data_IF_378401200210
#
_entry.id   IF_378401200210
#
_cell.length_a   1.000
_cell.length_b   1.000
_cell.length_c   1.000
_cell.angle_alpha   90.00
_cell.angle_beta   90.00
_cell.angle_gamma   90.00
#
_symmetry.space_group_name_H-M   'P 1'
#
loop_
_entity.id
_entity.type
_entity.pdbx_description
1 polymer ?
#
# COMPACT_ATOMS: atom_id res chain seq x y z
N UNK A 1 28.48 6.20 6.12
CA UNK A 1 26.81 5.39 5.70
C UNK A 1 26.13 5.49 6.94
N UNK A 2 26.73 5.04 8.12
CA UNK A 2 26.32 4.95 9.52
C UNK A 2 25.24 6.42 9.85
N UNK A 3 25.93 7.17 9.91
CA UNK A 3 25.31 8.86 10.80
C UNK A 3 24.08 9.09 9.91
N UNK A 4 24.23 8.57 7.98
CA UNK A 4 23.23 8.97 7.20
C UNK A 4 21.95 7.92 7.47
N UNK A 5 21.86 6.90 7.95
CA UNK A 5 21.39 5.94 8.26
C UNK A 5 20.25 6.49 9.72
N UNK A 6 21.30 6.68 10.73
CA UNK A 6 20.69 7.32 12.12
C UNK A 6 20.28 8.46 11.91
N UNK A 7 20.52 9.30 10.87
CA UNK A 7 19.48 10.69 10.83
C UNK A 7 18.02 10.42 9.99
N UNK A 8 18.46 9.69 8.93
CA UNK A 8 17.03 9.71 8.22
C UNK A 8 16.36 8.59 9.24
N UNK A 9 16.94 7.83 10.45
CA UNK A 9 15.86 7.20 11.28
C UNK A 9 14.93 7.76 11.92
N UNK A 10 15.69 9.09 12.54
CA UNK A 10 15.47 10.22 13.50
C UNK A 10 14.62 10.90 13.13
N UNK A 11 14.56 11.05 11.66
CA UNK A 11 13.85 12.13 10.31
C UNK A 11 12.33 11.39 10.48
N UNK A 12 12.49 10.16 10.39
CA UNK A 12 11.23 9.30 10.24
C UNK A 12 11.05 9.29 10.89
N UNK A 13 11.10 9.11 12.61
CA UNK A 13 10.31 8.99 13.92
C UNK A 13 9.68 10.27 14.07
N UNK A 14 10.46 11.52 13.92
CA UNK A 14 10.05 12.78 13.70
C UNK A 14 8.65 13.21 13.61
N UNK A 15 8.93 12.60 12.25
CA UNK A 15 7.59 12.60 11.42
C UNK A 15 6.58 11.81 11.62
N UNK A 16 6.47 10.43 12.16
CA UNK A 16 5.76 9.61 12.96
C UNK A 16 4.90 10.55 14.20
N UNK A 17 6.08 10.72 14.63
CA UNK A 17 5.45 11.40 16.20
C UNK A 17 4.58 12.71 15.76
N UNK A 18 4.91 13.86 14.77
CA UNK A 18 4.30 14.45 14.11
C UNK A 18 3.00 14.61 13.83
N UNK A 19 2.75 13.13 13.04
CA UNK A 19 1.45 13.02 12.09
C UNK A 19 0.71 12.26 13.01
N UNK A 20 0.43 11.33 13.87
CA UNK A 20 0.18 10.76 14.76
C UNK A 20 -0.09 10.82 16.15
N UNK A 21 -1.07 10.70 16.67
CA UNK A 21 -1.38 10.85 17.89
C UNK A 21 -1.90 9.26 18.68
N UNK A 22 -1.45 8.67 19.22
CA UNK A 22 -2.13 7.49 20.31
C UNK A 22 -3.71 7.72 20.79
N UNK A 23 -4.72 7.02 20.93
CA UNK A 23 -5.88 7.43 21.27
C UNK A 23 -6.00 7.28 22.74
N UNK A 24 -5.62 5.96 22.80
CA UNK A 24 -5.18 5.71 24.04
C UNK A 24 -4.03 6.03 24.93
N UNK A 25 -3.78 6.07 26.52
CA UNK A 25 -2.27 6.23 26.92
C UNK A 25 -1.52 4.47 26.52
N UNK A 26 -1.67 3.55 26.32
CA UNK A 26 -1.01 2.33 26.16
C UNK A 26 -0.71 3.03 23.78
N UNK A 27 -1.43 2.93 23.83
CA UNK A 27 -0.82 3.40 21.93
C UNK A 27 -0.33 4.78 21.83
N UNK A 28 -0.32 5.70 23.12
CA UNK A 28 0.26 7.04 23.27
C UNK A 28 1.88 6.21 23.42
N UNK A 29 1.99 5.93 24.92
CA UNK A 29 3.20 5.42 25.20
C UNK A 29 4.23 4.49 24.28
N UNK A 30 3.46 3.51 23.98
CA UNK A 30 4.43 2.89 22.68
C UNK A 30 4.69 3.55 21.19
N UNK A 31 3.86 4.83 20.89
CA UNK A 31 4.85 5.36 19.61
C UNK A 31 5.44 6.57 20.45
N UNK A 32 6.08 6.66 21.76
CA UNK A 32 7.21 7.19 21.99
C UNK A 32 7.98 6.12 22.73
N UNK A 33 7.88 5.48 22.96
CA UNK A 33 8.63 4.65 23.40
C UNK A 33 9.62 3.80 22.45
N UNK A 34 8.38 3.18 21.12
CA UNK A 34 9.21 2.88 19.93
C UNK A 34 10.11 3.51 19.15
N UNK A 35 9.55 5.72 19.24
CA UNK A 35 11.16 5.84 18.52
C UNK A 35 11.76 6.32 19.41
N UNK A 36 11.77 6.04 20.70
CA UNK A 36 13.57 6.30 21.58
C UNK A 36 14.16 5.07 20.95
N UNK A 37 13.53 3.76 21.02
CA UNK A 37 14.23 2.42 21.19
C UNK A 37 14.25 1.73 19.47
N UNK A 38 13.51 1.89 18.50
CA UNK A 38 14.26 1.62 17.03
C UNK A 38 15.47 2.78 16.64
N UNK A 39 15.26 4.22 16.83
CA UNK A 39 16.17 4.89 16.60
C UNK A 39 17.54 4.33 17.80
N UNK A 40 17.75 3.85 18.58
CA UNK A 40 18.66 3.39 19.43
C UNK A 40 18.98 1.99 18.34
N UNK A 41 18.21 0.80 18.39
CA UNK A 41 18.61 -0.37 17.76
C UNK A 41 18.59 -0.25 16.07
N UNK A 42 18.49 0.65 15.61
CA UNK A 42 18.61 1.38 14.12
C UNK A 42 20.06 0.81 14.24
N UNK A 43 20.88 1.53 15.13
CA UNK A 43 22.43 1.04 14.98
C UNK A 43 23.05 0.18 14.64
N UNK A 44 22.60 -0.87 14.84
CA UNK A 44 22.70 -2.47 14.94
C UNK A 44 21.93 -3.48 14.03
N UNK A 45 20.50 -2.64 13.41
CA UNK A 45 20.11 -3.30 12.51
C UNK A 45 19.72 -3.03 11.33
N UNK A 46 20.45 -3.76 10.61
CA UNK A 46 20.04 -3.32 8.82
C UNK A 46 18.69 -2.91 8.21
N UNK A 47 17.76 -2.85 9.59
CA UNK A 47 16.55 -2.56 8.84
C UNK A 47 16.28 -0.99 8.16
N UNK A 48 15.71 -0.70 6.97
CA UNK A 48 15.47 0.73 6.43
C UNK A 48 14.15 0.68 7.39
N UNK A 49 13.08 0.08 7.18
CA UNK A 49 11.84 0.79 8.09
C UNK A 49 11.54 0.52 9.49
N UNK A 50 11.02 1.44 10.13
CA UNK A 50 10.75 1.64 11.75
C UNK A 50 9.52 1.30 11.69
N UNK A 51 9.40 0.13 13.29
CA UNK A 51 8.54 -0.74 13.52
C UNK A 51 7.88 0.21 14.81
N UNK A 52 6.91 -0.10 15.40
CA UNK A 52 5.98 -0.40 16.38
C UNK A 52 6.45 -1.01 17.49
N UNK A 53 7.90 -1.01 18.11
CA UNK A 53 8.82 -2.05 19.43
C UNK A 53 7.83 -3.01 19.61
N UNK A 54 7.08 -3.01 21.11
CA UNK A 54 5.87 -3.32 21.32
C UNK A 54 5.02 -4.16 20.68
N UNK A 55 4.60 -5.57 21.05
CA UNK A 55 3.84 -6.28 20.37
C UNK A 55 2.35 -5.87 20.88
N UNK A 56 1.62 -6.06 19.82
CA UNK A 56 -0.04 -5.18 20.58
C UNK A 56 -0.89 -4.86 19.27
N UNK A 57 -1.81 -4.01 19.44
CA UNK A 57 -3.04 -3.14 18.66
C UNK A 57 -2.76 -2.01 19.27
N UNK A 58 -2.17 -0.99 18.32
CA UNK A 58 -2.03 0.16 19.01
C UNK A 58 -3.43 0.83 18.14
N UNK A 59 -4.51 2.06 18.65
CA UNK A 59 -5.11 3.01 17.90
C UNK A 59 -4.20 4.13 18.05
N UNK A 60 -4.00 4.89 16.58
CA UNK A 60 -3.44 6.16 16.32
C UNK A 60 -4.46 7.06 15.44
N UNK A 61 -4.65 7.95 15.46
CA UNK A 61 -4.81 9.25 14.92
C UNK A 61 -3.73 9.56 14.16
N UNK A 62 -4.25 9.98 12.79
CA UNK A 62 -3.70 11.15 11.97
C UNK A 62 -4.13 12.27 12.19
N UNK A 63 -2.95 13.14 12.44
CA UNK A 63 -3.16 14.58 12.46
C UNK A 63 -4.44 15.14 11.34
N UNK A 64 -3.80 15.27 10.38
CA UNK A 64 -3.76 16.04 9.16
C UNK A 64 -5.14 15.63 8.29
N UNK A 65 -5.18 14.13 8.28
CA UNK A 65 -6.50 13.23 7.95
C UNK A 65 -7.62 12.99 8.66
N UNK A 66 -7.27 13.50 9.92
CA UNK A 66 -8.18 12.60 11.06
C UNK A 66 -8.73 10.85 10.40
N UNK A 67 -7.73 10.30 9.88
CA UNK A 67 -7.59 8.62 9.73
C UNK A 67 -7.00 8.07 10.94
N UNK A 68 -8.14 7.22 11.09
CA UNK A 68 -7.78 6.25 12.16
C UNK A 68 -7.30 4.48 11.98
N UNK A 69 -6.11 4.42 12.61
CA UNK A 69 -5.38 3.08 12.25
C UNK A 69 -5.43 2.26 13.12
N UNK A 70 -5.89 0.83 13.49
CA UNK A 70 -5.18 0.06 14.00
C UNK A 70 -3.58 -0.45 13.49
N UNK A 71 -2.57 -0.21 14.32
CA UNK A 71 -1.15 -0.46 14.01
C UNK A 71 -0.89 -1.51 14.46
N UNK A 72 -0.18 -2.93 14.42
CA UNK A 72 0.23 -4.05 14.65
C UNK A 72 1.51 -3.61 15.74
N UNK A 73 1.76 -3.86 16.58
CA UNK A 73 3.00 -4.14 17.32
C UNK A 73 4.00 -5.18 16.50
N UNK A 74 5.58 -4.90 16.75
CA UNK A 74 6.56 -5.70 15.88
C UNK A 74 6.20 -5.24 14.09
N UNK A 75 5.76 -4.63 13.54
CA UNK A 75 5.18 -4.79 12.10
C UNK A 75 5.51 -3.02 11.62
N UNK A 76 5.65 -2.81 10.03
CA UNK A 76 5.77 -1.76 9.40
C UNK A 76 4.51 -1.28 9.32
N UNK A 77 3.35 -1.19 9.82
CA UNK A 77 2.32 -0.93 9.64
C UNK A 77 2.07 1.05 9.92
N UNK A 78 2.87 1.21 11.01
CA UNK A 78 2.87 2.86 11.27
C UNK A 78 3.93 3.71 10.19
N UNK A 79 4.50 2.67 9.46
CA UNK A 79 5.65 3.49 8.47
C UNK A 79 4.53 3.48 6.93
N UNK A 80 3.37 2.39 7.17
CA UNK A 80 3.51 2.50 5.69
C UNK A 80 1.50 3.15 5.76
N UNK A 81 1.26 3.51 6.98
CA UNK A 81 0.53 4.76 6.85
C UNK A 81 1.25 6.13 7.23
N UNK A 82 1.86 6.65 7.39
CA UNK A 82 2.77 7.69 7.12
C UNK A 82 1.94 8.62 6.13
N UNK A 83 1.35 10.16 6.59
CA UNK A 83 1.04 10.29 5.65
C UNK A 83 2.29 11.08 4.87
N UNK A 84 2.31 11.69 3.67
CA UNK A 84 3.35 12.22 2.67
C UNK A 84 4.47 11.22 2.44
N UNK A 85 4.55 9.79 2.92
CA UNK A 85 5.50 8.99 2.35
C UNK A 85 5.65 9.03 1.22
N UNK A 86 4.50 8.59 0.16
CA UNK A 86 4.34 8.85 -1.19
C UNK A 86 4.56 10.17 -1.85
N UNK A 87 4.41 11.30 -1.25
CA UNK A 87 4.17 12.68 -1.52
C UNK A 87 3.67 12.68 -3.06
N UNK A 88 4.54 12.95 -3.77
CA UNK A 88 3.67 13.39 -5.20
C UNK A 88 2.65 12.07 -5.86
N UNK A 89 2.67 10.55 -5.13
CA UNK A 89 1.45 9.72 -5.69
C UNK A 89 0.17 10.35 -4.41
N UNK A 90 0.93 10.72 -3.64
CA UNK A 90 -1.06 10.80 -2.93
C UNK A 90 -1.05 12.14 -3.14
N UNK A 91 0.02 12.97 -3.30
CA UNK A 91 -0.88 14.29 -3.92
C UNK A 91 -1.83 14.33 -4.75
N UNK A 92 -1.35 13.22 -6.42
CA UNK A 92 -1.96 12.81 -7.64
C UNK A 92 -2.93 12.11 -6.99
N UNK A 93 -3.33 11.20 -6.48
CA UNK A 93 -4.25 10.45 -6.12
C UNK A 93 -5.47 11.27 -5.26
N UNK A 94 -4.92 12.10 -4.18
CA UNK A 94 -5.95 12.85 -3.84
C UNK A 94 -6.87 13.96 -4.44
N UNK A 95 -5.91 14.59 -5.52
CA UNK A 95 -6.46 15.59 -6.42
C UNK A 95 -7.28 15.12 -7.64
N UNK A 96 -7.13 14.31 -8.16
CA UNK A 96 -8.05 13.11 -9.10
C UNK A 96 -9.37 12.70 -8.80
N UNK A 97 -8.86 11.98 -7.38
CA UNK A 97 -10.53 11.64 -6.63
C UNK A 97 -10.94 12.44 -5.84
N UNK A 98 -11.57 13.42 -6.26
CA UNK A 98 -12.09 14.64 -5.86
C UNK A 98 -13.25 14.17 -5.73
N UNK A 99 -14.70 14.49 -5.13
CA UNK A 99 -15.99 14.65 -5.52
C UNK A 99 -16.61 12.82 -5.57
N UNK A 100 -16.85 12.56 -4.47
CA UNK A 100 -18.40 11.28 -4.85
C UNK A 100 -18.61 10.84 -6.40
N UNK A 101 -18.22 9.86 -6.87
CA UNK A 101 -18.61 8.87 -8.03
C UNK A 101 -17.71 8.29 -8.83
N UNK A 102 -16.14 8.38 -8.15
CA UNK A 102 -15.18 7.72 -9.13
C UNK A 102 -14.93 6.24 -8.71
N UNK A 103 -14.55 5.08 -8.87
CA UNK A 103 -13.97 3.83 -8.31
C UNK A 103 -12.24 3.88 -8.46
N UNK A 104 -11.95 3.71 -7.53
CA UNK A 104 -10.70 3.47 -7.38
C UNK A 104 -10.49 2.14 -6.84
N UNK A 105 -9.39 1.59 -7.33
CA UNK A 105 -8.93 0.34 -7.29
C UNK A 105 -7.21 0.07 -6.33
N UNK A 106 -7.04 -0.13 -4.87
CA UNK A 106 -5.80 -0.35 -4.39
C UNK A 106 -5.80 -1.82 -4.39
N UNK A 107 -4.69 -2.03 -5.10
CA UNK A 107 -4.04 -3.29 -5.33
C UNK A 107 -2.58 -3.57 -4.81
N UNK A 108 -2.40 -4.32 -3.47
CA UNK A 108 -1.80 -4.37 -2.51
C UNK A 108 -2.07 -3.08 -1.41
N UNK A 109 -3.35 -3.19 -1.04
CA UNK A 109 -3.82 -2.23 0.19
C UNK A 109 -3.03 -2.54 1.49
N UNK A 110 -2.58 -2.76 1.67
CA UNK A 110 -1.90 -3.42 3.04
C UNK A 110 -2.96 -3.47 4.01
N UNK A 111 -3.02 -2.15 5.12
CA UNK A 111 -3.79 -1.94 6.14
C UNK A 111 -4.62 -0.96 6.07
N UNK A 112 -4.74 -0.10 4.75
CA UNK A 112 -5.57 0.59 3.90
C UNK A 112 -5.17 1.76 3.95
N UNK A 113 -4.31 2.32 3.60
CA UNK A 113 -3.65 3.97 3.79
C UNK A 113 -4.77 4.45 2.90
N UNK A 114 -4.56 4.36 1.58
CA UNK A 114 -5.03 4.46 0.09
C UNK A 114 -6.55 4.08 0.48
N UNK A 115 -6.47 3.24 1.02
CA UNK A 115 -8.05 3.12 0.82
C UNK A 115 -8.97 3.41 1.63
N UNK A 116 -8.86 3.97 2.56
CA UNK A 116 -9.40 4.88 3.54
C UNK A 116 -9.07 6.45 3.13
N UNK A 117 -8.30 7.07 2.91
CA UNK A 117 -8.00 7.97 2.40
C UNK A 117 -8.90 8.67 1.04
N UNK A 118 -9.33 7.33 0.41
CA UNK A 118 -10.11 7.78 -1.03
C UNK A 118 -11.59 7.18 -0.43
N UNK A 119 -12.04 6.66 0.48
CA UNK A 119 -13.42 6.56 0.83
C UNK A 119 -14.06 7.51 1.91
N UNK A 120 -13.28 7.80 2.44
CA UNK A 120 -13.82 9.44 3.52
C UNK A 120 -13.57 10.36 2.04
N UNK A 121 -13.56 10.13 1.20
CA UNK A 121 -13.51 11.22 -0.18
C UNK A 121 -15.22 11.00 -0.56
N UNK A 122 -16.29 10.08 -0.41
CA UNK A 122 -17.11 9.36 -0.58
C UNK A 122 -17.12 8.29 -2.32
N UNK A 123 -15.45 8.71 -2.18
CA UNK A 123 -15.38 7.44 -3.40
C UNK A 123 -15.30 5.92 -3.21
N UNK A 124 -16.25 5.34 -4.65
CA UNK A 124 -16.06 3.56 -3.93
C UNK A 124 -14.48 2.91 -4.20
N UNK A 125 -14.16 2.17 -3.39
CA UNK A 125 -13.45 1.51 -3.43
C UNK A 125 -12.86 0.09 -3.46
N UNK A 126 -12.19 -0.44 -4.57
CA UNK A 126 -12.04 -1.75 -4.27
C UNK A 126 -10.66 -2.05 -3.95
N UNK A 127 -10.54 -2.51 -2.32
CA UNK A 127 -9.44 -2.75 -1.77
C UNK A 127 -8.86 -4.23 -1.92
N UNK A 128 -7.39 -4.77 -2.52
CA UNK A 128 -6.88 -6.13 -2.93
C UNK A 128 -5.80 -6.31 -2.17
N UNK A 129 -5.80 -7.14 -1.15
CA UNK A 129 -4.82 -7.45 -0.11
C UNK A 129 -4.79 -8.68 -0.37
N UNK A 130 -3.51 -10.03 -0.71
CA UNK A 130 -3.92 -10.69 -0.46
C UNK A 130 -3.49 -11.56 1.34
N UNK A 131 -2.64 -11.00 1.83
CA UNK A 131 -2.48 -11.69 3.69
C UNK A 131 -3.56 -11.67 4.22
N UNK A 132 -3.94 -12.81 4.92
CA UNK A 132 -4.97 -12.54 5.54
C UNK A 132 -4.58 -12.20 6.81
N UNK A 133 -3.84 -11.91 7.27
CA UNK A 133 -3.72 -11.07 8.58
C UNK A 133 -3.82 -9.48 8.05
N UNK A 134 -2.57 -9.45 7.44
CA UNK A 134 -3.23 -7.98 6.67
C UNK A 134 -4.48 -7.29 6.44
N UNK A 135 -4.96 -8.29 5.77
CA UNK A 135 -6.99 -8.14 5.30
C UNK A 135 -7.83 -8.23 6.64
N UNK A 136 -7.55 -8.70 8.10
CA UNK A 136 -8.41 -8.17 9.02
C UNK A 136 -8.05 -6.95 9.85
N UNK A 137 -6.69 -6.12 9.31
CA UNK A 137 -6.79 -5.26 10.10
C UNK A 137 -7.04 -4.61 8.72
N UNK A 138 -6.99 -4.04 7.78
CA UNK A 138 -8.05 -3.33 6.77
C UNK A 138 -9.12 -3.12 7.31
N UNK A 139 -9.70 -4.31 7.46
CA UNK A 139 -11.42 -4.82 7.68
C UNK A 139 -11.55 -3.50 8.72
N UNK A 140 -11.06 -4.11 9.60
CA UNK A 140 -10.56 -3.21 11.21
C UNK A 140 -10.92 -1.44 10.96
N UNK A 141 -9.77 -1.30 10.55
CA UNK A 141 -9.37 0.13 9.70
C UNK A 141 -10.55 0.71 8.59
N UNK A 142 -11.10 -0.06 8.00
CA UNK A 142 -12.43 0.35 7.04
C UNK A 142 -13.43 0.54 8.33
N UNK A 143 -14.01 -0.34 9.34
CA UNK A 143 -14.93 -0.34 9.99
C UNK A 143 -14.43 0.96 10.86
N UNK A 144 -13.48 0.91 11.07
CA UNK A 144 -13.11 1.90 12.31
C UNK A 144 -12.98 3.89 11.99
N UNK A 145 -12.98 3.77 10.85
CA UNK A 145 -13.45 4.74 10.07
C UNK A 145 -14.66 4.92 9.18
N UNK A 146 -16.02 4.34 9.59
CA UNK A 146 -16.92 4.51 8.79
C UNK A 146 -17.19 4.67 7.24
N UNK A 147 -16.55 3.96 6.86
CA UNK A 147 -16.35 3.64 5.28
C UNK A 147 -16.83 2.46 4.79
N UNK A 148 -17.55 1.51 5.31
CA UNK A 148 -17.70 -0.05 5.16
C UNK A 148 -18.66 0.49 3.94
N UNK A 149 -19.53 1.32 4.00
CA UNK A 149 -20.53 1.11 2.78
C UNK A 149 -19.57 1.69 1.16
N UNK A 150 -18.47 2.24 1.38
CA UNK A 150 -17.80 2.59 -0.11
C UNK A 150 -16.76 1.61 -0.14
N UNK A 151 -15.94 0.61 0.51
CA UNK A 151 -15.28 -0.56 0.44
C UNK A 151 -15.40 -1.85 0.45
N UNK A 152 -15.08 -2.36 -0.79
CA UNK A 152 -15.54 -3.82 -0.92
C UNK A 152 -13.73 -4.32 -0.40
N UNK A 153 -13.73 -4.92 0.53
CA UNK A 153 -12.30 -6.05 0.55
C UNK A 153 -12.20 -7.18 -0.19
N UNK A 154 -11.06 -7.28 -0.90
CA UNK A 154 -10.85 -8.39 -1.94
C UNK A 154 -10.06 -8.99 -1.01
N UNK A 155 -9.91 -10.30 -0.17
CA UNK A 155 -8.44 -11.29 0.22
C UNK A 155 -8.43 -12.42 -1.19
N UNK A 156 -7.45 -11.74 -1.65
CA UNK A 156 -6.99 -12.46 -3.26
C UNK A 156 -5.58 -11.94 -3.41
N UNK A 157 -4.95 -12.91 -3.93
CA UNK A 157 -3.49 -11.96 -4.69
C UNK A 157 -4.05 -11.81 -6.26
N UNK A 158 -3.48 -10.80 -6.88
CA UNK A 158 -4.06 -10.11 -8.15
C UNK A 158 -2.83 -10.76 -8.65
N UNK A 159 -3.57 -11.52 -9.68
CA UNK A 159 -2.11 -11.96 -11.13
C UNK A 159 -2.90 -12.07 -12.19
N UNK A 160 -2.23 -12.55 -13.02
CA UNK A 160 -2.35 -12.89 -14.58
C UNK A 160 -3.51 -14.14 -15.00
N UNK A 161 -4.07 -14.96 -13.96
CA UNK A 161 -4.92 -15.85 -14.23
C UNK A 161 -5.34 -16.39 -12.85
N UNK A 162 -6.52 -17.25 -12.84
CA UNK A 162 -6.94 -18.16 -11.41
C UNK A 162 -6.44 -19.27 -11.49
N UNK A 163 -5.67 -19.09 -10.28
CA UNK A 163 -4.36 -20.27 -9.70
C UNK A 163 -4.00 -20.22 -8.16
N UNK A 164 -3.92 -21.23 -7.02
CA UNK A 164 -3.37 -20.87 -5.82
C UNK A 164 -1.83 -20.26 -6.28
N UNK A 165 -1.29 -19.50 -5.44
CA UNK A 165 -0.36 -18.44 -5.53
C UNK A 165 0.08 -18.94 -4.68
N UNK A 166 1.77 -19.30 -4.35
CA UNK A 166 2.97 -19.20 -3.15
C UNK A 166 3.00 -17.54 -3.18
N UNK A 167 2.38 -16.98 -2.32
CA UNK A 167 3.29 -15.54 -1.39
C UNK A 167 4.28 -15.83 -0.55
N UNK A 168 5.22 -15.14 -0.26
CA UNK A 168 6.20 -15.31 0.85
C UNK A 168 6.58 -13.96 1.75
N UNK A 169 5.74 -14.63 3.19
CA UNK A 169 5.94 -13.05 3.91
C UNK A 169 7.18 -13.12 4.85
N UNK A 170 7.85 -11.84 5.22
CA UNK A 170 8.49 -11.74 5.69
C UNK A 170 7.94 -12.36 7.64
N UNK A 171 9.20 -13.09 8.02
CA UNK A 171 8.77 -13.92 9.41
C UNK A 171 9.32 -12.97 10.30
N UNK A 172 9.63 -11.60 10.16
CA UNK A 172 10.02 -10.19 10.94
C UNK A 172 8.55 -9.43 11.11
N UNK A 173 7.71 -10.04 9.85
CA UNK A 173 6.85 -8.58 9.93
C UNK A 173 6.63 -7.67 9.18
N UNK A 174 7.32 -7.89 8.31
CA UNK A 174 7.55 -6.60 7.83
C UNK A 174 6.36 -6.99 6.36
N UNK A 175 4.68 -6.76 6.60
CA UNK A 175 4.01 -7.23 5.84
C UNK A 175 4.19 -6.24 4.54
N UNK A 176 4.42 -5.12 4.40
CA UNK A 176 4.73 -4.20 3.13
C UNK A 176 5.58 -4.91 2.10
N UNK A 177 6.67 -5.80 2.77
CA UNK A 177 7.80 -6.32 2.08
C UNK A 177 7.18 -8.00 1.16
N UNK A 178 6.17 -8.16 1.40
CA UNK A 178 5.74 -9.66 1.00
C UNK A 178 5.47 -9.48 -0.32
N UNK A 179 5.67 -10.61 -0.93
CA UNK A 179 6.06 -10.98 -2.10
C UNK A 179 5.37 -12.17 -2.90
N UNK A 180 5.58 -12.42 -3.92
CA UNK A 180 5.36 -13.55 -4.53
C UNK A 180 6.57 -14.17 -5.45
N UNK A 181 7.62 -13.09 -5.06
CA UNK A 181 9.14 -13.43 -5.94
C UNK A 181 10.21 -13.28 -4.43
N UNK A 182 10.75 -14.29 -4.20
CA UNK A 182 12.15 -13.79 -3.41
C UNK A 182 12.88 -12.59 -3.52
N UNK A 183 13.15 -12.93 -5.00
CA UNK A 183 14.55 -11.86 -5.32
C UNK A 183 13.90 -10.68 -5.17
N UNK A 184 13.07 -10.11 -4.62
CA UNK A 184 12.77 -8.87 -4.80
C UNK A 184 13.26 -8.05 -3.30
N UNK A 185 13.38 -8.34 -2.56
CA UNK A 185 13.48 -8.08 -1.24
C UNK A 185 14.80 -9.12 -0.60
N UNK A 186 16.10 -8.59 0.03
CA UNK A 186 16.92 -9.61 0.62
C UNK A 186 16.68 -9.83 1.78
N UNK A 187 15.39 -9.90 1.70
CA UNK A 187 15.03 -10.83 3.60
C UNK A 187 15.70 -12.35 3.90
N UNK A 188 16.32 -12.22 5.69
CA UNK A 188 16.45 -13.43 5.66
C UNK A 188 16.16 -14.79 5.41
N UNK A 189 14.74 -14.67 5.97
CA UNK A 189 13.71 -15.43 6.19
C UNK A 189 12.27 -15.05 5.72
N UNK A 190 11.65 -15.81 5.16
CA UNK A 190 10.07 -16.07 5.09
C UNK A 190 9.14 -17.12 5.29
N UNK A 191 8.15 -16.87 5.72
CA UNK A 191 6.64 -17.66 5.50
C UNK A 191 6.62 -18.03 4.48
N UNK A 192 5.92 -19.40 3.24
CA UNK A 192 5.20 -19.37 2.68
C UNK A 192 3.78 -19.95 3.36
N UNK A 193 2.74 -18.96 2.51
CA UNK A 193 1.92 -19.60 2.50
C UNK A 193 0.80 -19.53 0.97
N UNK A 194 -0.28 -20.58 0.71
CA UNK A 194 -0.72 -20.66 -0.33
C UNK A 194 -2.41 -19.69 -0.39
N UNK A 195 -2.17 -18.35 -1.16
CA UNK A 195 -3.23 -17.67 -1.32
C UNK A 195 -4.22 -17.99 -2.69
N UNK A 196 -5.23 -17.58 -2.57
CA UNK A 196 -5.92 -18.06 -3.67
C UNK A 196 -5.44 -16.63 -4.78
N UNK A 197 -5.02 -16.85 -6.22
CA UNK A 197 -5.01 -15.88 -7.12
C UNK A 197 -5.84 -15.53 -8.31
N UNK A 198 -6.63 -14.28 -8.49
CA UNK A 198 -7.36 -13.84 -9.22
C UNK A 198 -6.82 -13.13 -10.47
N UNK A 199 -7.04 -12.99 -11.28
CA UNK A 199 -7.49 -11.76 -12.30
C UNK A 199 -8.55 -10.77 -11.54
N UNK A 200 -7.83 -9.08 -12.06
CA UNK A 200 -8.33 -8.27 -11.76
C UNK A 200 -9.68 -7.96 -12.48
N UNK A 201 -9.64 -8.41 -14.01
CA UNK A 201 -11.15 -8.87 -14.64
C UNK A 201 -11.77 -9.66 -13.70
N UNK A 202 -11.71 -10.22 -13.25
CA UNK A 202 -12.81 -10.99 -12.44
C UNK A 202 -13.58 -10.52 -11.36
N UNK A 203 -12.46 -9.22 -10.81
CA UNK A 203 -13.32 -8.78 -9.60
C UNK A 203 -14.02 -7.37 -10.00
N UNK A 204 -13.13 -7.11 -11.53
CA UNK A 204 -13.67 -5.65 -11.86
C UNK A 204 -14.51 -5.52 -13.20
N UNK A 205 -15.13 -6.73 -13.21
CA UNK A 205 -15.91 -7.20 -14.79
C UNK A 205 -17.36 -6.23 -14.62
N UNK A 206 -18.00 -5.93 -13.29
CA UNK A 206 -19.37 -5.04 -13.06
C UNK A 206 -18.69 -3.34 -13.22
N UNK A 207 -17.87 -3.39 -13.13
CA UNK A 207 -17.30 -1.41 -13.25
C UNK A 207 -16.88 -1.02 -14.87
N UNK A 208 -17.99 -0.24 -15.29
CA UNK A 208 -17.82 0.32 -16.94
C UNK A 208 -16.97 1.34 -16.95
N UNK A 209 -16.58 1.99 -15.70
CA UNK A 209 -15.83 3.14 -15.80
C UNK A 209 -14.71 3.13 -14.60
N UNK A 210 -13.41 2.69 -14.50
CA UNK A 210 -12.59 2.87 -13.50
C UNK A 210 -11.62 4.34 -13.44
N UNK A 211 -11.97 5.31 -12.41
CA UNK A 211 -11.09 6.10 -12.37
C UNK A 211 -9.30 6.20 -12.51
N UNK A 212 -8.98 5.28 -10.96
CA UNK A 212 -7.78 4.97 -10.99
C UNK A 212 -7.40 3.32 -10.41
N UNK A 213 -6.71 2.99 -10.98
CA UNK A 213 -5.77 1.60 -10.00
C UNK A 213 -4.65 2.14 -9.90
N UNK A 214 -4.37 1.97 -8.43
CA UNK A 214 -2.74 1.79 -7.54
C UNK A 214 -2.44 0.22 -7.73
N UNK A 215 -1.11 0.41 -8.28
CA UNK A 215 -0.30 -1.05 -8.11
C UNK A 215 0.66 -0.99 -7.45
N UNK A 216 1.02 -1.65 -6.39
CA UNK A 216 2.04 -1.84 -5.32
C UNK A 216 2.51 -2.95 -4.70
N UNK A 217 2.77 -3.97 -5.29
CA UNK A 217 2.32 -5.35 -4.72
C UNK A 217 3.43 -6.16 -5.17
N UNK A 218 5.17 -5.53 -4.57
CA UNK A 218 6.32 -5.66 -4.88
C UNK A 218 6.79 -6.58 -5.71
N UNK A 219 6.99 -6.68 -6.65
CA UNK A 219 7.00 -7.66 -7.82
C UNK A 219 6.43 -8.58 -8.95
N UNK A 220 4.83 -7.99 -8.45
CA UNK A 220 4.38 -8.79 -9.20
C UNK A 220 3.06 -7.80 -10.40
N UNK A 221 3.83 -6.72 -10.57
CA UNK A 221 3.15 -5.81 -11.26
C UNK A 221 2.74 -5.65 -13.02
N UNK A 222 3.97 -6.69 -13.07
CA UNK A 222 3.58 -7.08 -14.61
C UNK A 222 2.08 -8.39 -14.54
N UNK A 223 2.18 -8.68 -13.75
CA UNK A 223 1.13 -10.18 -13.37
C UNK A 223 0.05 -9.75 -12.85
N UNK A 224 0.03 -8.73 -12.67
CA UNK A 224 -1.62 -7.70 -12.38
C UNK A 224 -1.80 -6.92 -13.49
N UNK A 225 -1.20 -6.23 -14.51
CA UNK A 225 -1.33 -5.90 -15.74
C UNK A 225 -2.23 -6.54 -16.49
N UNK A 226 -1.26 -8.48 -16.07
CA UNK A 226 -1.68 -8.98 -17.60
C UNK A 226 -2.96 -9.79 -17.28
N UNK A 227 -3.38 -9.52 -15.79
CA UNK A 227 -4.55 -9.94 -15.40
C UNK A 227 -5.78 -8.90 -15.50
N UNK A 228 -5.73 -7.83 -16.21
CA UNK A 228 -6.34 -6.19 -16.59
C UNK A 228 -6.68 -6.31 -18.03
N UNK A 229 -6.68 -6.82 -18.73
CA UNK A 229 -7.08 -7.33 -20.53
C UNK A 229 -8.14 -6.48 -20.65
N UNK A 230 -9.56 -6.60 -20.20
CA UNK A 230 -10.88 -5.74 -20.39
C UNK A 230 -10.60 -4.62 -19.66
N UNK A 231 -10.39 -4.83 -18.52
CA UNK A 231 -10.43 -3.52 -17.45
C UNK A 231 -9.56 -2.33 -17.83
N UNK A 232 -8.48 -2.28 -18.06
CA UNK A 232 -8.05 -1.28 -19.03
C UNK A 232 -8.50 -0.49 -19.81
N UNK A 233 -8.97 -1.36 -20.76
CA UNK A 233 -9.74 0.25 -21.65
C UNK A 233 -10.90 0.97 -20.87
N UNK A 234 -11.34 0.41 -19.65
CA UNK A 234 -12.36 1.37 -18.60
C UNK A 234 -11.53 2.51 -17.68
N UNK A 235 -10.55 2.49 -17.57
CA UNK A 235 -9.28 2.89 -16.95
C UNK A 235 -8.37 4.01 -17.21
N UNK A 236 -8.77 5.30 -16.83
CA UNK A 236 -8.40 6.40 -16.83
C UNK A 236 -7.12 6.68 -16.65
N UNK A 237 -7.04 6.07 -15.39
CA UNK A 237 -5.10 6.58 -14.97
C UNK A 237 -4.42 5.42 -14.10
N UNK A 238 -3.52 5.27 -14.17
CA UNK A 238 -2.87 4.09 -13.33
C UNK A 238 -1.42 4.56 -12.68
N UNK A 239 -1.32 4.30 -11.22
CA UNK A 239 -0.52 4.46 -10.36
C UNK A 239 -0.12 3.24 -10.21
N UNK A 240 1.82 2.74 -10.55
CA UNK A 240 2.21 1.69 -10.50
C UNK A 240 3.62 1.98 -10.32
N UNK A 241 4.08 0.71 -8.59
CA UNK A 241 5.40 0.97 -8.52
C UNK A 241 6.26 0.10 -9.61
N UNK A 242 6.82 0.57 -9.70
CA UNK A 242 8.11 -0.56 -10.61
C UNK A 242 9.23 -1.00 -9.74
N UNK A 243 9.26 -2.01 -9.14
CA UNK A 243 10.37 -3.02 -8.70
C UNK A 243 10.56 -4.30 -9.44
N UNK A 244 10.10 -4.49 -10.76
CA UNK A 244 10.29 -5.72 -11.80
C UNK A 244 9.82 -5.58 -12.52
N UNK A 245 10.61 -6.68 -14.27
CA UNK A 245 10.42 -6.64 -15.14
C UNK A 245 9.78 -4.88 -16.08
N UNK A 246 10.62 -3.82 -15.53
CA UNK A 246 10.19 -2.53 -16.18
C UNK A 246 10.47 -2.52 -17.37
N UNK A 247 10.76 -2.73 -18.53
CA UNK A 247 10.63 -2.84 -19.62
C UNK A 247 9.09 -3.28 -20.45
N UNK A 248 8.88 -4.48 -19.40
CA UNK A 248 7.50 -5.09 -20.08
C UNK A 248 6.57 -4.91 -19.37
N UNK A 249 6.25 -3.70 -18.58
CA UNK A 249 5.41 -3.14 -17.49
C UNK A 249 5.13 -1.86 -18.25
N UNK A 250 6.25 -1.00 -19.24
CA UNK A 250 6.35 -0.12 -19.91
C UNK A 250 5.71 -0.33 -21.76
N UNK A 251 5.71 -1.38 -21.77
CA UNK A 251 5.64 -1.97 -23.18
C UNK A 251 4.06 -2.21 -23.24
N UNK A 252 3.91 -2.79 -22.34
CA UNK A 252 2.22 -3.37 -22.22
C UNK A 252 1.14 -1.94 -22.27
N UNK A 253 1.88 -0.95 -21.03
CA UNK A 253 1.23 0.01 -21.23
C UNK A 253 0.58 0.85 -22.13
N UNK A 254 1.91 0.94 -22.88
CA UNK A 254 2.36 1.65 -24.53
C UNK A 254 1.38 1.33 -25.54
N UNK A 255 1.35 -0.53 -25.16
CA UNK A 255 -0.10 -0.80 -26.46
C UNK A 255 -0.66 -1.40 -26.04
N UNK A 256 -1.59 -0.49 -25.07
CA UNK A 256 -2.84 -0.64 -24.59
C UNK A 256 -3.50 0.88 -25.19
N UNK A 257 -2.50 1.85 -24.97
CA UNK A 257 -2.60 3.14 -25.54
C UNK A 257 -2.38 4.50 -24.00
N UNK A 258 -1.49 4.17 -23.26
CA UNK A 258 -1.46 4.97 -22.02
C UNK A 258 -0.16 5.53 -22.47
N UNK A 259 -0.16 7.21 -22.46
CA UNK A 259 1.06 7.64 -21.80
C UNK A 259 1.73 7.87 -20.55
N UNK A 260 3.04 7.58 -20.41
CA UNK A 260 3.56 7.41 -19.39
C UNK A 260 4.54 8.54 -18.80
N UNK A 261 4.77 9.07 -17.44
CA UNK A 261 5.02 9.74 -16.56
C UNK A 261 5.77 9.44 -15.48
N UNK A 262 7.25 9.47 -15.21
CA UNK A 262 7.09 9.63 -13.61
C UNK A 262 6.57 10.21 -12.96
N UNK A 263 6.69 9.89 -11.50
CA UNK A 263 5.84 10.21 -10.40
C UNK A 263 6.83 11.04 -9.19
N UNK A 264 7.99 12.15 -9.70
CA UNK A 264 8.87 12.48 -8.87
C UNK A 264 9.74 11.75 -8.87
N UNK A 265 11.00 11.72 -7.65
CA UNK A 265 11.97 10.83 -7.57
C UNK A 265 11.76 9.59 -6.39
N UNK A 266 10.55 9.11 -6.97
CA UNK A 266 10.02 7.30 -6.69
C UNK A 266 10.27 6.60 -7.83
N UNK A 267 9.76 5.13 -7.44
CA UNK A 267 9.96 4.35 -7.94
C UNK A 267 8.34 4.35 -8.99
N UNK A 268 7.39 5.38 -8.56
CA UNK A 268 6.54 4.95 -9.35
C UNK A 268 6.70 5.93 -10.95
N UNK A 269 5.57 5.05 -11.75
CA UNK A 269 5.26 5.68 -13.00
C UNK A 269 3.32 6.21 -12.58
N UNK A 270 2.97 7.23 -13.28
CA UNK A 270 1.43 7.29 -13.61
C UNK A 270 1.56 7.04 -15.50
N UNK A 271 0.72 6.17 -15.00
CA UNK A 271 0.42 5.76 -16.33
C UNK A 271 -1.25 6.42 -16.82
N UNK A 272 -1.65 7.07 -18.23
CA UNK A 272 -2.56 8.33 -18.49
C UNK A 272 -3.10 8.45 -19.93
N UNK A 273 -4.22 8.01 -20.08
CA UNK A 273 -4.74 8.49 -21.61
C UNK A 273 -5.06 9.47 -22.43
N UNK A 274 -4.09 10.54 -23.17
CA UNK A 274 -3.73 11.77 -23.61
C UNK A 274 -5.19 12.40 -23.86
N UNK A 275 -6.45 11.70 -24.03
CA UNK A 275 -7.37 12.56 -24.53
C UNK A 275 -8.28 13.22 -22.58
N UNK A 276 -7.92 12.81 -21.84
CA UNK A 276 -7.92 13.10 -20.69
C UNK A 276 -7.31 14.38 -19.84
N UNK A 277 -6.46 15.21 -20.35
CA UNK A 277 -5.97 16.25 -20.14
C UNK A 277 -6.29 17.51 -20.43
#
# INVERSE_FOLDING_TARGET
MFARRLLHRIYVWLRIIKSFRGLDFFSGLNLFLSAFLDIITSIFTHSVVPCAIFSGLYLVKCKNTNCLFYVRGGTDDIYHVLPGREGPVESFILSIMEKSDGVFVDVGANIGYYTILIAKKGSRVIAVEPIPETVKVLKTNVVLNNVEEYVTVVNKCATSQNMKIKMFVPINKYYGLATIYKEVHPVSKYQEILIPGVTLDSILSDFYSITLIKIDVEGAEFEVLKGLNKSLKNTHFIVIELSRNIPEVIALLKEEGFSIRPMGFTTYILAYRSKLM
#
